data_IF_573510542307
#
_entry.id   IF_573510542307
#
_cell.length_a   1.000
_cell.length_b   1.000
_cell.length_c   1.000
_cell.angle_alpha   90.00
_cell.angle_beta   90.00
_cell.angle_gamma   90.00
#
_symmetry.space_group_name_H-M   'P 1'
#
loop_
_entity.id
_entity.type
_entity.pdbx_description
1 polymer ?
#
# COMPACT_ATOMS: atom_id res chain seq x y z
N UNK A 1 -16.17 15.40 9.41
CA UNK A 1 -14.50 15.52 8.95
C UNK A 1 -14.50 14.59 7.19
N UNK A 2 -13.64 15.03 6.56
CA UNK A 2 -13.29 14.80 5.08
C UNK A 2 -12.50 13.51 4.97
N UNK A 3 -12.78 12.58 4.16
CA UNK A 3 -12.40 11.18 3.79
C UNK A 3 -11.97 11.78 2.43
N UNK A 4 -10.68 10.85 2.30
CA UNK A 4 -9.68 11.21 1.14
C UNK A 4 -9.15 10.01 0.63
N UNK A 5 -9.10 9.99 -0.30
CA UNK A 5 -7.92 8.96 -0.90
C UNK A 5 -6.71 9.54 -1.39
N UNK A 6 -5.76 9.40 -1.67
CA UNK A 6 -4.74 9.10 -1.97
C UNK A 6 -3.34 8.45 -2.41
N UNK A 7 -2.27 8.39 -3.21
CA UNK A 7 -1.08 7.39 -3.37
C UNK A 7 -0.49 7.72 -1.32
N UNK A 8 0.20 6.36 -1.26
CA UNK A 8 0.82 6.55 -0.53
C UNK A 8 2.43 7.35 -0.70
N UNK A 9 2.78 7.89 0.49
CA UNK A 9 4.40 8.43 0.00
C UNK A 9 5.07 7.65 1.41
N UNK A 10 6.11 7.97 1.00
CA UNK A 10 7.59 7.57 2.34
C UNK A 10 7.23 7.07 3.82
N UNK A 11 6.50 8.78 3.74
CA UNK A 11 6.28 8.68 5.70
C UNK A 11 4.96 8.10 6.04
N UNK A 12 4.24 7.31 5.14
CA UNK A 12 3.38 6.38 5.77
C UNK A 12 3.59 5.75 6.46
N UNK A 13 4.38 4.99 6.62
CA UNK A 13 5.12 3.55 6.46
C UNK A 13 4.89 3.50 8.02
N UNK A 14 5.08 4.24 9.07
CA UNK A 14 4.52 4.07 10.35
C UNK A 14 3.01 3.70 10.74
N UNK A 15 2.03 4.65 10.11
CA UNK A 15 0.66 4.65 10.37
C UNK A 15 -0.03 2.73 9.44
N UNK A 16 0.87 2.72 8.16
CA UNK A 16 0.42 1.94 7.55
C UNK A 16 0.81 0.47 7.94
N UNK A 17 1.90 0.33 9.01
CA UNK A 17 2.18 -1.03 9.77
C UNK A 17 1.07 -0.80 11.30
N UNK A 18 0.67 -0.10 11.95
CA UNK A 18 -0.02 0.45 13.03
C UNK A 18 -1.32 -0.14 12.24
N UNK A 19 -2.00 0.14 11.26
CA UNK A 19 -3.28 -0.45 10.51
C UNK A 19 -3.10 -1.70 10.50
N UNK A 20 -1.98 -2.43 10.02
CA UNK A 20 -1.98 -3.99 9.54
C UNK A 20 -1.62 -4.45 10.79
N UNK A 21 -1.24 -3.85 11.96
CA UNK A 21 -1.48 -4.98 13.23
C UNK A 21 -2.83 -5.00 13.36
N UNK A 22 -3.69 -3.78 13.50
CA UNK A 22 -4.94 -3.66 13.71
C UNK A 22 -5.87 -4.75 12.97
N UNK A 23 -5.31 -5.36 11.99
CA UNK A 23 -5.77 -6.22 10.78
C UNK A 23 -5.68 -7.25 10.97
N UNK A 24 -3.83 -7.55 11.58
CA UNK A 24 -3.72 -9.17 11.57
C UNK A 24 -3.51 -8.68 12.90
N UNK A 25 -3.56 -9.01 13.97
CA UNK A 25 -3.31 -8.83 15.74
C UNK A 25 -2.40 -10.18 15.75
N UNK A 26 -1.89 -11.04 14.85
CA UNK A 26 -1.42 -11.94 14.93
C UNK A 26 -0.04 -12.21 14.74
N UNK A 27 0.31 -10.96 14.11
CA UNK A 27 1.60 -10.93 13.20
C UNK A 27 2.00 -9.78 14.41
N UNK A 28 2.94 -9.64 13.83
CA UNK A 28 4.22 -8.16 14.37
C UNK A 28 4.82 -7.46 13.42
N UNK A 29 4.00 -6.37 13.33
CA UNK A 29 4.66 -5.72 12.02
C UNK A 29 5.73 -4.80 12.67
N UNK A 30 7.07 -4.32 12.17
CA UNK A 30 7.91 -3.64 12.86
C UNK A 30 8.86 -2.84 11.95
N UNK A 31 9.20 -1.42 12.13
CA UNK A 31 9.82 -0.60 11.30
C UNK A 31 11.31 -1.07 11.12
N UNK A 32 11.87 -1.43 10.37
CA UNK A 32 13.41 -1.87 10.26
C UNK A 32 13.82 -1.86 9.26
N UNK A 33 14.92 -1.93 9.25
CA UNK A 33 15.96 -1.62 7.56
C UNK A 33 15.01 -2.36 6.47
N UNK A 34 14.75 -3.48 6.77
CA UNK A 34 14.49 -4.66 5.70
C UNK A 34 13.22 -4.29 5.35
N UNK A 35 12.49 -3.20 6.29
CA UNK A 35 10.81 -3.44 6.02
C UNK A 35 11.22 -2.18 5.07
N UNK A 36 12.03 -1.22 5.76
CA UNK A 36 11.80 0.47 4.74
C UNK A 36 12.43 0.03 3.49
N UNK A 37 13.58 -1.10 3.41
CA UNK A 37 13.88 -1.49 2.09
C UNK A 37 12.87 -2.05 0.78
N UNK A 38 11.62 -3.17 1.55
CA UNK A 38 10.83 -3.46 1.12
C UNK A 38 9.45 -2.37 0.34
N UNK A 39 9.48 -1.14 1.18
CA UNK A 39 8.49 -0.63 1.29
C UNK A 39 9.43 0.84 0.03
N UNK A 40 10.30 0.80 0.14
CA UNK A 40 10.73 1.83 -1.38
C UNK A 40 11.05 0.97 -2.47
N UNK A 41 11.18 0.04 -2.51
CA UNK A 41 11.02 -1.11 -3.30
C UNK A 41 9.30 -0.75 -4.14
N UNK A 42 8.42 -0.86 -3.41
CA UNK A 42 6.95 -0.93 -4.11
C UNK A 42 6.48 0.50 -3.72
N UNK A 43 7.04 1.94 -3.50
CA UNK A 43 7.02 3.29 -4.22
C UNK A 43 7.50 3.41 -5.17
N UNK A 44 8.89 2.83 -5.51
CA UNK A 44 9.58 3.33 -7.22
C UNK A 44 8.99 2.06 -7.92
N UNK A 45 8.28 1.01 -7.64
CA UNK A 45 7.65 0.51 -8.72
C UNK A 45 6.44 0.62 -9.44
N UNK A 46 6.48 1.16 -10.43
CA UNK A 46 5.59 1.45 -11.33
C UNK A 46 4.16 0.45 -11.98
N UNK A 47 4.32 -0.79 -11.02
CA UNK A 47 3.89 -1.77 -11.29
C UNK A 47 2.76 -1.52 -9.80
N UNK A 48 3.35 -0.92 -9.18
CA UNK A 48 2.18 -1.10 -7.53
C UNK A 48 1.70 -0.21 -7.25
N UNK A 49 0.95 0.15 -6.92
CA UNK A 49 0.05 1.13 -6.57
C UNK A 49 -0.59 0.96 -5.16
N UNK A 50 0.14 2.02 -4.19
CA UNK A 50 -0.69 2.05 -2.90
C UNK A 50 -1.57 3.35 -2.86
N UNK A 51 -2.61 3.05 -2.42
CA UNK A 51 -3.86 4.27 -1.82
C UNK A 51 -4.04 3.64 -0.61
N UNK A 52 -3.83 5.34 0.36
CA UNK A 52 -4.32 5.48 1.39
C UNK A 52 -5.66 5.99 1.85
N UNK A 53 -6.62 5.50 2.58
CA UNK A 53 -7.83 6.37 2.68
C UNK A 53 -7.24 7.04 3.97
N UNK A 54 -7.75 8.27 4.38
CA UNK A 54 -7.51 9.31 5.14
C UNK A 54 -8.51 10.45 5.95
N UNK A 55 -8.39 10.54 7.42
CA UNK A 55 -9.26 11.57 7.68
C UNK A 55 -8.45 12.25 8.20
N UNK A 56 -8.63 13.07 7.59
CA UNK A 56 -7.49 14.32 8.35
C UNK A 56 -6.08 13.50 8.44
N UNK A 57 -5.07 13.47 8.98
CA UNK A 57 -3.95 13.42 9.35
C UNK A 57 -3.76 11.82 9.09
N UNK A 58 -4.72 11.04 9.80
CA UNK A 58 -4.77 9.50 10.47
C UNK A 58 -5.45 8.64 8.97
N UNK A 59 -4.25 7.89 8.58
CA UNK A 59 -4.73 6.63 7.87
C UNK A 59 -5.59 5.64 8.62
N UNK A 60 -6.73 5.69 7.88
CA UNK A 60 -7.75 4.42 8.15
C UNK A 60 -8.42 3.22 7.44
N UNK A 61 -7.26 3.21 5.91
CA UNK A 61 -7.64 2.37 5.40
C UNK A 61 -6.20 2.21 4.11
N UNK A 62 -6.07 1.09 3.84
CA UNK A 62 -5.09 0.96 2.67
C UNK A 62 -5.69 -0.12 1.16
N UNK A 63 -5.44 0.28 0.23
CA UNK A 63 -5.72 -0.25 -0.35
C UNK A 63 -4.04 -0.79 -1.91
N UNK A 64 -3.60 -2.04 -2.08
CA UNK A 64 -2.47 -2.41 -2.46
C UNK A 64 -2.95 -2.99 -4.20
N UNK A 65 -2.60 -2.29 -4.98
CA UNK A 65 -2.62 -2.69 -6.55
C UNK A 65 -1.24 -3.46 -7.11
N UNK A 66 -1.91 -4.59 -7.17
CA UNK A 66 -0.07 -4.69 -8.02
C UNK A 66 -1.09 -5.10 -10.09
N UNK A 67 -0.11 -4.30 -10.80
CA UNK A 67 -0.71 -4.18 -12.12
C UNK A 67 0.23 -5.73 -12.78
N UNK A 68 -0.17 -6.07 -13.30
CA UNK A 68 0.33 -7.53 -14.36
C UNK A 68 0.08 -7.44 -15.43
N UNK A 69 1.57 -7.16 -16.51
CA UNK A 69 1.30 -7.01 -18.06
C UNK A 69 0.66 -8.97 -18.11
N UNK A 70 -0.11 -8.21 -19.06
CA UNK A 70 -0.88 -9.33 -19.96
C UNK A 70 -0.67 -9.89 -21.62
N UNK A 71 -0.38 -10.90 -21.83
CA UNK A 71 -0.30 -11.52 -23.46
C UNK A 71 -2.01 -11.14 -24.33
N UNK A 72 -2.84 -11.99 -23.06
CA UNK A 72 -3.94 -12.19 -23.55
C UNK A 72 -4.89 -11.28 -23.44
N UNK A 73 -6.11 -10.84 -23.99
CA UNK A 73 -6.95 -9.89 -24.18
C UNK A 73 -6.44 -8.67 -24.54
N UNK A 74 -6.22 -8.90 -25.73
CA UNK A 74 -5.12 -7.82 -26.63
C UNK A 74 -4.00 -6.67 -25.97
N UNK A 75 -3.32 -7.43 -25.08
CA UNK A 75 -2.17 -7.14 -24.17
C UNK A 75 -2.51 -6.38 -23.12
N UNK A 76 -3.97 -6.44 -22.79
CA UNK A 76 -4.46 -5.61 -21.91
C UNK A 76 -4.13 -5.74 -20.31
N UNK A 77 -3.29 -5.47 -19.48
CA UNK A 77 -2.40 -5.52 -18.02
C UNK A 77 -4.30 -5.91 -17.31
N UNK A 78 -3.81 -6.36 -16.27
CA UNK A 78 -5.15 -6.73 -15.08
C UNK A 78 -4.51 -6.25 -13.58
N UNK A 79 -4.93 -6.10 -13.01
CA UNK A 79 -4.51 -5.77 -11.57
C UNK A 79 -5.11 -6.66 -10.34
N UNK A 80 -4.08 -7.30 -9.46
CA UNK A 80 -4.39 -7.65 -8.02
C UNK A 80 -4.63 -6.89 -7.00
N UNK A 81 -5.67 -6.49 -6.34
CA UNK A 81 -6.13 -5.97 -4.95
C UNK A 81 -5.93 -6.78 -4.25
N UNK A 82 -5.11 -6.14 -2.96
CA UNK A 82 -4.99 -6.77 -1.41
C UNK A 82 -5.35 -5.76 -0.45
#
# INVERSE_FOLDING_TARGET
>A
MKFIVREAVEDDLPQLLELYEQLHPEETFSSNERTEAVWQKILSNKHHVVLMGCIGDRIVSSCHLVIIDNITHANRPYAVIE
#
